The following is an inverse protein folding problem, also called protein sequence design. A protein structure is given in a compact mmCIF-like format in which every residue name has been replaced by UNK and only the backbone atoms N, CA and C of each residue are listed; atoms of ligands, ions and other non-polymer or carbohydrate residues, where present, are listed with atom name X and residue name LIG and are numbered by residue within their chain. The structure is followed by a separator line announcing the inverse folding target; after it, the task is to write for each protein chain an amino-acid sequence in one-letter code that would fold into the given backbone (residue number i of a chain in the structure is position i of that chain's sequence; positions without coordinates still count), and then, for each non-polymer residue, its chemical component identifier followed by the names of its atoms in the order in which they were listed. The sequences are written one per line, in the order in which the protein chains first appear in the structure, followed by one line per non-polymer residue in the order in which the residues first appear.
data_IF_807278057570
#
_entry.id   IF_807278057570
#
_cell.length_a   1.000
_cell.length_b   1.000
_cell.length_c   1.000
_cell.angle_alpha   90.00
_cell.angle_beta   90.00
_cell.angle_gamma   90.00
#
_symmetry.space_group_name_H-M   'P 1'
#
loop_
_entity.id
_entity.type
_entity.pdbx_description
1 polymer ?
#
# COMPACT_ATOMS: atom_id res chain seq x y z
N UNK A 1 -3.19 2.23 4.51
CA UNK A 1 -4.75 1.84 4.21
C UNK A 1 -5.10 3.48 5.47
N UNK A 2 -4.81 3.76 6.33
CA UNK A 2 -5.23 4.76 7.34
C UNK A 2 -5.18 6.12 6.54
N UNK A 3 -3.67 6.22 6.28
CA UNK A 3 -2.82 7.76 5.42
C UNK A 3 -3.90 7.80 4.39
N UNK A 4 -3.93 7.11 3.54
CA UNK A 4 -4.48 6.98 2.24
C UNK A 4 -6.06 7.65 2.22
N UNK A 5 -6.84 6.74 4.12
CA UNK A 5 -8.19 7.27 3.94
C UNK A 5 -8.22 8.69 4.70
N UNK A 6 -7.19 9.32 5.26
CA UNK A 6 -6.68 10.78 5.57
C UNK A 6 -6.95 11.64 4.08
N UNK A 7 -6.35 11.23 3.54
CA UNK A 7 -5.67 11.99 2.28
C UNK A 7 -7.28 11.91 1.25
N UNK A 8 -8.02 11.57 1.21
CA UNK A 8 -9.68 10.63 0.44
C UNK A 8 -10.52 12.02 1.48
N UNK A 9 -10.39 12.47 2.64
CA UNK A 9 -11.09 13.00 3.32
C UNK A 9 -12.71 12.67 3.69
N UNK A 10 -12.81 10.64 3.31
CA UNK A 10 -14.12 10.33 3.58
C UNK A 10 -13.85 10.62 5.15
N UNK A 11 -15.35 10.38 5.80
CA UNK A 11 -15.59 9.57 6.91
C UNK A 11 -15.46 8.41 7.38
N UNK A 12 -15.18 7.60 8.45
CA UNK A 12 -15.71 6.38 8.47
C UNK A 12 -17.22 6.17 8.41
N UNK A 13 -18.58 6.95 8.10
CA UNK A 13 -19.36 6.28 7.89
C UNK A 13 -19.36 6.56 6.35
N UNK A 14 -18.81 7.47 5.47
CA UNK A 14 -19.23 7.55 4.05
C UNK A 14 -18.36 6.34 3.53
N UNK A 15 -16.96 5.42 4.21
CA UNK A 15 -15.82 4.49 4.06
C UNK A 15 -17.34 3.32 3.75
N UNK A 16 -17.65 3.04 5.10
CA UNK A 16 -18.63 1.87 5.41
C UNK A 16 -19.81 2.10 4.16
N UNK A 17 -20.49 3.15 3.95
CA UNK A 17 -21.51 3.29 2.91
C UNK A 17 -21.08 3.06 1.89
N UNK A 18 -19.55 3.08 1.37
CA UNK A 18 -19.14 2.78 0.20
C UNK A 18 -18.80 1.03 -0.40
N UNK A 19 -18.61 0.80 0.98
CA UNK A 19 -17.94 -0.87 1.63
C UNK A 19 -19.66 -1.24 1.71
N UNK A 20 -20.44 -0.81 1.73
CA UNK A 20 -21.70 -1.61 1.84
C UNK A 20 -22.06 -2.42 3.33
N UNK A 21 -21.12 -2.16 4.38
CA UNK A 21 -21.40 -2.58 5.41
C UNK A 21 -20.89 -1.29 6.86
N UNK A 22 -20.88 -2.31 8.04
CA UNK A 22 -21.62 -1.23 9.33
C UNK A 22 -20.15 -0.77 9.95
N UNK A 23 -20.73 0.29 10.05
CA UNK A 23 -19.88 1.42 10.34
C UNK A 23 -18.77 1.43 11.54
N UNK A 24 -19.47 0.57 12.50
CA UNK A 24 -19.40 -0.18 13.72
C UNK A 24 -17.72 -0.88 13.43
N UNK A 25 -18.13 -1.62 12.20
CA UNK A 25 -16.56 -2.87 11.74
C UNK A 25 -15.57 -1.96 11.37
N UNK A 26 -16.11 -0.74 10.57
CA UNK A 26 -14.94 0.37 9.96
C UNK A 26 -14.15 0.99 11.00
N UNK A 27 -14.65 1.52 11.86
CA UNK A 27 -14.32 1.77 13.11
C UNK A 27 -13.33 1.51 13.85
N UNK A 28 -13.91 0.00 13.95
CA UNK A 28 -12.74 -1.09 14.68
C UNK A 28 -11.54 -1.57 14.37
N UNK A 29 -11.56 -1.69 12.97
CA UNK A 29 -10.17 -1.13 11.97
C UNK A 29 -9.15 -0.28 11.67
N UNK A 30 -9.69 0.64 12.01
CA UNK A 30 -9.13 2.16 11.92
C UNK A 30 -8.76 2.68 13.91
N UNK A 31 -9.16 1.70 14.78
CA UNK A 31 -8.70 2.53 16.42
C UNK A 31 -7.14 1.76 16.45
N UNK A 32 -7.09 1.34 15.92
CA UNK A 32 -5.33 0.83 16.43
C UNK A 32 -5.01 -0.78 16.36
N UNK A 33 -5.36 -1.45 16.21
CA UNK A 33 -4.93 -2.68 16.04
C UNK A 33 -5.21 -2.91 14.84
N UNK A 34 -3.95 -3.71 14.54
CA UNK A 34 -3.92 -4.16 12.85
C UNK A 34 -4.70 -5.34 12.85
N UNK A 35 -5.96 -4.79 12.44
CA UNK A 35 -6.70 -5.95 11.73
C UNK A 35 -6.05 -7.47 11.27
N UNK A 36 -7.54 -8.10 11.04
CA UNK A 36 -6.76 -9.47 10.63
C UNK A 36 -7.51 -9.29 9.33
N UNK A 37 -7.70 -8.81 8.43
CA UNK A 37 -8.50 -8.63 7.03
C UNK A 37 -8.25 -10.02 6.28
N UNK A 38 -9.39 -10.14 5.83
CA UNK A 38 -9.30 -11.04 4.93
C UNK A 38 -9.25 -10.39 3.80
N UNK A 39 -8.53 -11.37 2.81
CA UNK A 39 -7.96 -10.59 1.23
C UNK A 39 -9.72 -10.23 0.30
N UNK A 40 -10.84 -10.81 0.72
CA UNK A 40 -11.91 -9.56 0.09
C UNK A 40 -11.88 -8.59 0.45
N UNK A 41 -11.68 -8.54 2.05
CA UNK A 41 -11.97 -6.89 2.61
C UNK A 41 -11.19 -6.10 2.41
N UNK A 42 -9.77 -6.60 1.77
CA UNK A 42 -8.40 -5.66 1.39
C UNK A 42 -8.80 -4.96 -0.10
N UNK A 43 -8.98 -6.16 -0.97
CA UNK A 43 -9.55 -5.89 -2.01
C UNK A 43 -10.73 -4.36 -2.35
N UNK A 44 -11.87 -4.77 -1.50
CA UNK A 44 -12.96 -3.97 -1.46
C UNK A 44 -12.45 -2.37 -1.07
N UNK A 45 -11.35 -2.99 0.00
CA UNK A 45 -10.57 -1.38 0.58
C UNK A 45 -9.99 -0.76 -0.27
N UNK A 46 -9.28 -1.60 -1.22
CA UNK A 46 -8.31 -1.14 -2.32
C UNK A 46 -9.42 -0.43 -3.77
N UNK A 47 -10.18 -0.59 -3.77
CA UNK A 47 -11.66 -0.67 -4.87
C UNK A 47 -12.27 1.01 -4.07
N UNK A 48 -12.48 0.99 -2.97
CA UNK A 48 -13.33 2.06 -2.11
C UNK A 48 -12.39 3.59 -2.05
N UNK A 49 -10.96 3.05 -1.89
CA UNK A 49 -9.85 3.90 -2.01
C UNK A 49 -9.10 4.00 -3.05
N UNK A 50 -9.52 3.86 -3.99
CA UNK A 50 -8.76 3.82 -5.43
C UNK A 50 -7.23 3.65 -5.53
N UNK A 51 -6.72 2.59 -4.81
CA UNK A 51 -5.52 2.37 -4.60
C UNK A 51 -5.22 0.83 -5.28
N UNK A 52 -3.97 0.63 -5.56
CA UNK A 52 -3.34 -0.92 -5.92
C UNK A 52 -3.08 -1.73 -4.88
N UNK A 53 -3.40 -2.49 -4.98
CA UNK A 53 -2.85 -3.82 -3.31
C UNK A 53 -1.11 -4.31 -4.35
N UNK A 54 -0.49 -4.56 -3.48
CA UNK A 54 0.88 -5.25 -4.08
C UNK A 54 0.87 -6.27 -2.76
N UNK A 55 0.98 -7.74 -3.52
CA UNK A 55 0.58 -8.86 -2.29
C UNK A 55 2.86 -9.18 -2.12
N UNK A 56 2.93 -8.92 -1.01
CA UNK A 56 4.60 -9.55 -1.17
C UNK A 56 4.65 -11.05 0.31
N UNK A 57 5.25 -11.90 -0.06
CA UNK A 57 5.36 -12.85 0.60
C UNK A 57 6.89 -12.83 1.21
N UNK A 58 6.97 -13.51 2.87
CA UNK A 58 8.04 -13.21 3.26
C UNK A 58 8.63 -14.67 3.88
N UNK A 59 9.69 -14.65 3.61
CA UNK A 59 10.72 -15.54 4.78
C UNK A 59 11.11 -14.90 5.68
N UNK A 60 10.19 -15.51 6.42
CA UNK A 60 10.71 -15.19 7.65
C UNK A 60 12.21 -15.41 8.93
N UNK A 61 12.90 -16.45 8.10
CA UNK A 61 13.67 -17.06 8.36
C UNK A 61 15.40 -16.81 7.65
N UNK A 62 15.08 -16.48 6.35
CA UNK A 62 16.19 -16.22 5.74
C UNK A 62 15.69 -14.13 5.61
N UNK A 63 14.71 -13.58 5.99
CA UNK A 63 14.42 -12.62 5.70
C UNK A 63 14.48 -12.03 4.09
N UNK A 64 13.95 -12.80 3.40
CA UNK A 64 13.58 -12.87 2.17
C UNK A 64 12.16 -11.97 1.60
N UNK A 65 11.86 -11.68 0.62
CA UNK A 65 10.68 -11.12 0.18
C UNK A 65 10.52 -11.08 -1.26
N UNK A 66 9.62 -12.19 -1.92
CA UNK A 66 8.80 -12.50 -3.02
C UNK A 66 7.72 -11.46 -3.59
N UNK A 67 7.68 -11.26 -4.72
CA UNK A 67 6.38 -10.40 -4.77
C UNK A 67 6.21 -11.67 -6.43
N UNK A 68 5.21 -11.38 -7.53
CA UNK A 68 4.50 -11.80 -8.29
C UNK A 68 5.95 -12.44 -9.37
N UNK A 69 6.51 -11.35 -9.25
CA UNK A 69 7.85 -11.31 -10.61
C UNK A 69 9.02 -12.13 -9.91
N UNK A 70 8.76 -12.84 -8.49
CA UNK A 70 10.17 -13.35 -8.29
C UNK A 70 10.83 -12.88 -6.74
N UNK A 71 11.63 -13.05 -6.41
CA UNK A 71 12.28 -12.29 -5.16
C UNK A 71 12.56 -11.01 -5.13
N UNK A 72 11.94 -10.11 -4.17
CA UNK A 72 12.00 -8.78 -4.31
C UNK A 72 13.29 -7.76 -3.43
N UNK A 73 14.17 -7.81 -4.61
CA UNK A 73 15.76 -7.37 -3.66
C UNK A 73 15.42 -5.38 -3.65
N UNK A 74 15.69 -5.65 -2.16
CA UNK A 74 16.11 -4.06 -1.75
C UNK A 74 16.93 -3.56 -2.91
N UNK A 75 16.46 -2.33 -3.05
CA UNK A 75 17.42 -1.11 -4.22
C UNK A 75 18.38 -0.63 -3.56
N UNK A 76 19.38 -1.45 -3.06
CA UNK A 76 20.97 -0.69 -2.45
C UNK A 76 21.34 -0.11 -3.56
N UNK A 77 21.57 1.15 -3.29
CA UNK A 77 22.28 2.28 -4.27
C UNK A 77 23.63 2.91 -3.58
N UNK A 78 24.21 2.59 -3.80
CA UNK A 78 25.74 3.16 -3.48
C UNK A 78 25.77 5.19 -3.08
N UNK A 79 26.29 5.14 -2.37
CA UNK A 79 26.10 6.68 -2.28
C UNK A 79 26.59 7.89 -3.18
N UNK A 80 25.18 8.14 -3.75
CA UNK A 80 25.21 8.60 -5.37
C UNK A 80 23.99 7.94 -6.10
N UNK A 81 22.39 8.62 -5.10
CA UNK A 81 21.39 9.04 -5.68
C UNK A 81 20.51 7.32 -6.08
N UNK A 82 19.23 7.62 -5.19
CA UNK A 82 18.48 6.35 -4.38
C UNK A 82 17.27 5.98 -5.74
N UNK A 83 17.47 5.83 -6.77
CA UNK A 83 16.34 5.44 -8.01
C UNK A 83 15.94 3.84 -7.73
N UNK A 84 14.72 3.80 -7.45
CA UNK A 84 13.96 3.02 -7.35
C UNK A 84 13.22 2.59 -8.37
N UNK A 85 14.04 1.74 -9.12
CA UNK A 85 13.50 1.28 -10.44
C UNK A 85 13.39 0.02 -10.51
N UNK A 86 11.83 -0.40 -10.43
CA UNK A 86 11.33 -1.71 -11.23
C UNK A 86 11.26 -1.27 -12.51
N UNK A 87 12.43 -1.73 -13.26
CA UNK A 87 12.31 -2.27 -14.68
C UNK A 87 11.37 -2.83 -14.90
N UNK A 88 9.79 -2.84 -15.53
CA UNK A 88 9.38 -3.36 -16.85
C UNK A 88 9.31 -1.50 -17.44
N UNK A 89 10.15 -1.88 -18.93
CA UNK A 89 9.75 -1.42 -19.81
C UNK A 89 8.67 -1.55 -20.38
N UNK A 90 7.68 -0.69 -20.25
CA UNK A 90 6.41 -0.44 -21.37
C UNK A 90 5.92 1.19 -21.63
N UNK A 91 6.59 1.76 -22.43
CA UNK A 91 6.21 2.80 -22.92
C UNK A 91 6.49 2.92 -25.13
N UNK A 92 5.38 3.10 -25.48
CA UNK A 92 5.18 4.94 -25.35
C UNK A 92 3.54 5.32 -25.06
N UNK A 93 3.11 6.12 -24.49
CA UNK A 93 1.86 6.45 -24.03
C UNK A 93 1.68 7.30 -22.50
N UNK A 94 2.50 8.55 -22.38
CA UNK A 94 3.20 9.23 -21.43
C UNK A 94 1.99 9.24 -20.20
N UNK A 95 2.23 9.33 -19.09
CA UNK A 95 1.66 10.12 -17.90
C UNK A 95 2.94 9.85 -16.59
N UNK A 96 3.07 11.41 -16.41
CA UNK A 96 4.07 11.05 -15.62
C UNK A 96 4.43 11.35 -13.89
N UNK A 97 5.29 10.42 -13.88
CA UNK A 97 6.06 10.45 -12.71
C UNK A 97 5.31 10.35 -10.94
N UNK A 98 5.19 9.34 -10.40
CA UNK A 98 5.20 9.36 -9.14
C UNK A 98 5.42 10.03 -8.04
N UNK A 99 5.28 10.24 -7.04
CA UNK A 99 5.61 10.93 -5.82
C UNK A 99 6.05 10.17 -4.61
N UNK A 100 7.48 9.78 -4.93
CA UNK A 100 7.97 9.16 -3.24
C UNK A 100 8.22 10.35 -2.06
N UNK A 101 7.59 9.04 -1.49
CA UNK A 101 6.88 9.47 0.01
C UNK A 101 8.03 9.61 1.18
N UNK A 102 9.03 9.66 1.07
CA UNK A 102 10.27 9.91 2.18
C UNK A 102 10.21 10.09 3.94
N UNK A 103 9.78 9.34 4.39
CA UNK A 103 9.88 9.77 6.15
C UNK A 103 11.08 9.63 6.98
N UNK A 104 11.74 11.21 7.09
CA UNK A 104 12.91 10.98 7.84
C UNK A 104 12.45 10.76 9.22
N UNK A 105 13.57 9.91 9.89
CA UNK A 105 13.47 10.33 11.31
C UNK A 105 14.27 10.96 12.14
N UNK A 106 14.21 11.66 12.89
CA UNK A 106 15.52 12.44 13.23
C UNK A 106 16.62 11.71 14.15
N UNK A 107 17.70 11.75 14.81
CA UNK A 107 18.51 11.33 15.41
C UNK A 107 18.03 11.65 16.85
#
# INVERSE_FOLDING_TARGET
MQARKAETGLTLSQLADRLGINKSAVSRWFSGTKPNWEIDTIADLATALEVDVEVVVVDRKMNRRFGPAGEIQPLTLGAGTTLSSGQHSILPGTDAVSAVSIRLEAA
#
